data_IF_293833817020
#
_entry.id   IF_293833817020
#
_cell.length_a   1.000
_cell.length_b   1.000
_cell.length_c   1.000
_cell.angle_alpha   90.00
_cell.angle_beta   90.00
_cell.angle_gamma   90.00
#
_symmetry.space_group_name_H-M   'P 1'
#
loop_
_entity.id
_entity.type
_entity.pdbx_description
1 polymer ?
#
# COMPACT_ATOMS: atom_id res chain seq x y z
N UNK A 1 6.81 25.18 47.78
CA UNK A 1 6.40 25.53 46.58
C UNK A 1 7.92 25.57 45.50
N UNK A 2 7.67 24.81 44.65
CA UNK A 2 8.72 23.85 43.60
C UNK A 2 8.51 22.85 42.68
N UNK A 3 7.18 23.02 42.00
CA UNK A 3 6.86 22.03 41.07
C UNK A 3 7.67 22.26 39.96
N UNK A 4 8.50 20.72 39.70
CA UNK A 4 9.13 21.08 38.59
C UNK A 4 8.62 20.32 37.68
N UNK A 5 8.74 21.69 36.12
CA UNK A 5 8.33 21.45 34.96
C UNK A 5 8.85 19.82 34.40
N UNK A 6 7.56 19.34 34.24
CA UNK A 6 7.74 17.84 33.42
C UNK A 6 7.14 18.85 32.04
N UNK A 7 7.65 19.56 31.39
CA UNK A 7 7.95 19.81 30.10
C UNK A 7 8.70 18.62 28.89
N UNK A 8 7.54 17.41 29.01
CA UNK A 8 8.33 16.74 27.94
C UNK A 8 8.23 16.94 26.65
N UNK A 9 9.39 16.75 25.94
CA UNK A 9 9.61 17.88 24.99
C UNK A 9 8.65 17.83 23.70
N UNK A 10 8.02 18.77 24.05
CA UNK A 10 7.05 18.76 22.55
C UNK A 10 8.01 18.76 21.19
N UNK A 11 7.32 17.91 20.12
CA UNK A 11 7.65 17.47 18.83
C UNK A 11 7.37 18.86 18.26
N UNK A 12 8.47 19.49 18.13
CA UNK A 12 8.02 20.83 17.64
C UNK A 12 8.30 20.86 16.21
N UNK A 13 6.92 21.08 14.86
CA UNK A 13 7.40 21.07 13.47
C UNK A 13 6.73 20.67 12.48
N UNK A 14 6.58 21.15 11.66
CA UNK A 14 5.32 21.02 10.21
C UNK A 14 6.60 20.20 8.87
N UNK A 15 5.91 19.02 8.58
CA UNK A 15 5.99 18.41 7.23
C UNK A 15 5.44 18.94 5.97
N UNK A 16 5.92 19.40 5.24
CA UNK A 16 5.28 19.80 4.05
C UNK A 16 5.02 18.53 3.11
N UNK A 17 3.83 18.43 2.11
CA UNK A 17 3.87 17.11 1.63
C UNK A 17 4.84 16.29 0.41
N UNK A 18 5.87 17.34 -0.10
CA UNK A 18 7.65 16.94 -0.39
C UNK A 18 7.79 16.16 0.15
N UNK A 19 8.12 16.42 1.79
CA UNK A 19 8.87 15.58 2.67
C UNK A 19 8.41 14.70 3.28
N UNK A 20 6.79 14.43 3.40
CA UNK A 20 6.19 13.29 3.40
C UNK A 20 6.80 12.08 2.63
N UNK A 21 6.24 12.64 0.86
CA UNK A 21 6.62 11.46 0.04
C UNK A 21 8.21 11.54 -0.05
N UNK A 22 9.52 12.16 0.31
CA UNK A 22 10.99 12.01 0.30
C UNK A 22 10.79 10.88 1.47
N UNK A 23 10.24 11.26 2.50
CA UNK A 23 10.39 9.99 3.72
C UNK A 23 9.79 8.62 3.69
N UNK A 24 8.74 8.91 2.80
CA UNK A 24 8.13 7.53 2.55
C UNK A 24 8.81 6.74 1.24
N UNK A 25 9.52 6.93 0.11
CA UNK A 25 10.25 6.83 -0.58
C UNK A 25 11.98 6.39 0.28
N UNK A 26 12.36 7.05 1.22
CA UNK A 26 13.18 6.60 2.27
C UNK A 26 13.20 4.73 2.95
N UNK A 27 11.61 5.53 3.56
CA UNK A 27 11.51 4.28 4.21
C UNK A 27 10.89 2.63 3.33
N UNK A 28 10.34 3.06 2.27
CA UNK A 28 10.55 2.16 1.30
C UNK A 28 11.83 1.46 0.66
N UNK A 29 12.77 2.38 0.37
CA UNK A 29 13.97 1.46 0.52
C UNK A 29 14.45 1.12 1.47
N UNK A 30 14.46 1.49 2.61
CA UNK A 30 15.01 0.66 3.82
C UNK A 30 14.30 -0.65 3.91
N UNK A 31 12.62 -0.38 4.31
CA UNK A 31 12.05 -1.47 4.26
C UNK A 31 12.28 -3.13 2.96
N UNK A 32 12.98 -2.93 1.53
CA UNK A 32 13.45 -3.94 0.86
C UNK A 32 14.83 -4.02 0.52
N UNK A 33 15.77 -3.37 1.04
CA UNK A 33 17.27 -3.19 1.06
C UNK A 33 17.62 -4.64 1.44
N UNK A 34 17.04 -5.50 2.13
CA UNK A 34 17.61 -6.79 2.63
C UNK A 34 16.89 -7.71 1.62
N UNK A 35 16.20 -7.51 0.58
CA UNK A 35 15.43 -8.66 -0.46
C UNK A 35 16.10 -8.20 -1.82
N UNK A 36 17.16 -7.69 -1.72
CA UNK A 36 17.89 -7.32 -2.74
C UNK A 36 18.72 -8.56 -3.28
N UNK A 37 19.26 -9.33 -2.58
CA UNK A 37 19.87 -10.26 -3.07
C UNK A 37 19.27 -11.54 -4.05
N UNK A 38 17.76 -11.38 -3.90
CA UNK A 38 16.59 -12.38 -4.73
C UNK A 38 16.33 -11.80 -5.78
N UNK A 39 16.82 -10.45 -6.53
CA UNK A 39 16.12 -9.58 -7.46
C UNK A 39 16.94 -9.95 -8.76
N UNK A 40 18.23 -10.50 -8.40
CA UNK A 40 19.39 -10.71 -9.44
C UNK A 40 19.30 -11.60 -9.92
N UNK A 41 18.57 -13.03 -9.74
CA UNK A 41 19.04 -14.37 -9.66
C UNK A 41 18.33 -15.05 -10.88
N UNK A 42 18.72 -14.15 -11.81
CA UNK A 42 18.66 -14.61 -13.81
C UNK A 42 19.88 -13.83 -14.00
N UNK A 43 20.88 -15.12 -14.70
CA UNK A 43 21.87 -15.01 -15.70
C UNK A 43 22.74 -14.31 -15.50
N UNK A 44 24.02 -14.72 -15.38
CA UNK A 44 25.38 -14.33 -15.80
C UNK A 44 25.44 -13.18 -16.61
N UNK A 45 25.21 -11.95 -16.65
CA UNK A 45 25.91 -10.92 -17.66
C UNK A 45 24.50 -10.09 -18.30
N UNK A 46 23.03 -10.16 -17.11
CA UNK A 46 22.09 -9.36 -17.36
C UNK A 46 22.65 -8.05 -16.44
N UNK A 47 22.26 -6.70 -17.02
CA UNK A 47 22.06 -5.40 -16.11
C UNK A 47 20.47 -5.93 -15.73
N UNK A 48 20.36 -6.17 -14.14
CA UNK A 48 19.02 -5.99 -13.72
C UNK A 48 18.37 -4.29 -14.13
N UNK A 49 17.49 -5.41 -13.95
CA UNK A 49 16.13 -4.04 -14.87
C UNK A 49 16.09 -2.70 -13.45
N UNK A 50 16.05 -1.83 -13.65
CA UNK A 50 16.03 -0.33 -12.71
C UNK A 50 14.43 -0.64 -12.16
N UNK A 51 15.14 -1.14 -10.27
CA UNK A 51 13.83 -0.99 -9.65
C UNK A 51 12.81 0.76 -9.51
N UNK A 52 11.99 0.46 -10.10
CA UNK A 52 11.04 1.98 -10.24
C UNK A 52 10.53 2.01 -9.17
N UNK A 53 10.43 3.79 -8.58
CA UNK A 53 9.85 4.16 -7.29
C UNK A 53 8.41 4.18 -7.11
N UNK A 54 7.78 3.69 -5.89
CA UNK A 54 6.69 3.27 -6.13
C UNK A 54 5.47 4.65 -6.11
N UNK A 55 4.71 4.66 -6.82
CA UNK A 55 3.57 6.37 -6.14
C UNK A 55 3.12 6.16 -4.89
N UNK A 56 3.68 7.01 -3.76
CA UNK A 56 2.96 7.05 -3.19
C UNK A 56 2.25 8.43 -2.58
N UNK A 57 1.50 9.35 -3.72
CA UNK A 57 -0.02 10.08 -3.81
C UNK A 57 -0.45 9.51 -3.25
N UNK A 58 -0.91 8.34 -3.01
CA UNK A 58 -1.99 8.16 -2.22
C UNK A 58 -1.88 8.31 -0.80
N UNK A 59 -0.63 7.80 -0.06
CA UNK A 59 -0.15 7.86 1.58
C UNK A 59 0.14 9.20 1.72
N UNK A 60 0.54 9.84 0.97
CA UNK A 60 0.88 11.40 1.30
C UNK A 60 -0.69 12.19 1.30
N UNK A 61 -1.47 12.17 0.48
CA UNK A 61 -2.64 12.61 0.57
C UNK A 61 -3.87 11.71 1.81
N UNK A 62 -3.54 11.01 1.85
CA UNK A 62 -3.81 10.28 3.16
C UNK A 62 -3.29 11.00 4.32
N UNK A 63 -2.14 11.07 4.87
CA UNK A 63 -1.63 11.67 5.45
C UNK A 63 -2.13 13.38 6.14
N UNK A 64 -2.14 14.16 4.82
CA UNK A 64 -2.58 15.33 4.58
C UNK A 64 -4.31 15.47 4.58
N UNK A 65 -5.32 14.39 4.39
CA UNK A 65 -6.78 14.48 4.84
C UNK A 65 -6.81 13.90 6.39
N UNK A 66 -6.02 13.00 6.75
CA UNK A 66 -6.09 12.71 8.52
C UNK A 66 -5.61 13.87 9.26
N UNK A 67 -5.17 14.92 8.51
CA UNK A 67 -4.94 16.20 9.62
C UNK A 67 -5.03 17.13 9.64
N UNK A 68 -6.65 17.08 8.45
CA UNK A 68 -7.18 18.36 7.92
C UNK A 68 -6.97 19.27 6.96
N UNK A 69 -5.45 19.03 6.49
CA UNK A 69 -4.98 19.86 5.61
C UNK A 69 -5.67 19.81 4.32
N UNK A 70 -6.50 18.93 3.78
CA UNK A 70 -6.93 19.13 2.69
C UNK A 70 -8.52 18.59 3.47
N UNK A 71 -9.56 19.69 3.16
CA UNK A 71 -11.02 19.79 3.90
C UNK A 71 -11.79 18.94 3.07
N UNK A 72 -12.33 19.14 1.96
CA UNK A 72 -13.21 19.06 1.33
C UNK A 72 -13.01 18.07 -0.15
N UNK A 73 -13.88 17.23 -0.42
CA UNK A 73 -13.91 16.27 -1.67
C UNK A 73 -13.01 16.83 -2.82
N UNK A 74 -13.50 18.22 -3.44
CA UNK A 74 -12.88 18.72 -4.28
C UNK A 74 -11.25 18.91 -4.55
N UNK A 75 -10.80 19.57 -2.86
CA UNK A 75 -9.42 19.67 -2.88
C UNK A 75 -8.94 18.10 -2.81
N UNK A 76 -9.53 17.02 -2.29
CA UNK A 76 -8.91 15.62 -2.60
C UNK A 76 -8.62 14.89 -4.23
N UNK A 77 -9.57 15.46 -4.77
CA UNK A 77 -9.48 15.41 -6.53
C UNK A 77 -8.74 16.27 -7.01
N UNK A 78 -8.75 16.86 -6.85
CA UNK A 78 -7.29 18.36 -7.63
C UNK A 78 -6.17 18.50 -6.48
N UNK A 79 -5.86 17.30 -5.79
CA UNK A 79 -4.72 17.42 -5.28
C UNK A 79 -3.79 16.84 -6.40
N UNK A 80 -2.37 17.63 -6.25
CA UNK A 80 -0.85 17.36 -6.85
C UNK A 80 -0.20 17.88 -5.82
N UNK A 81 0.98 16.31 -5.72
CA UNK A 81 2.22 16.81 -4.55
C UNK A 81 2.67 18.05 -5.16
N UNK A 82 3.03 18.31 -6.63
CA UNK A 82 3.45 19.45 -6.91
C UNK A 82 3.01 20.76 -6.48
N UNK A 83 1.71 21.00 -5.64
CA UNK A 83 0.79 21.89 -5.18
C UNK A 83 1.31 22.20 -4.08
N UNK A 84 2.00 23.41 -3.58
CA UNK A 84 1.98 23.64 -2.26
C UNK A 84 0.69 23.80 -1.23
N UNK A 85 0.74 22.49 -0.59
CA UNK A 85 -0.10 22.24 0.32
C UNK A 85 0.28 23.11 1.34
N UNK A 86 -0.53 23.15 2.58
CA UNK A 86 -0.56 23.07 4.00
C UNK A 86 0.17 22.39 4.62
N UNK A 87 1.13 22.23 5.51
CA UNK A 87 1.73 21.12 6.29
C UNK A 87 0.92 20.63 7.10
N UNK A 88 1.64 19.15 7.61
CA UNK A 88 1.25 19.02 8.69
C UNK A 88 2.19 18.36 9.59
N UNK A 89 1.65 18.67 10.92
CA UNK A 89 2.49 18.67 11.93
C UNK A 89 2.92 17.49 12.29
N UNK A 90 4.38 17.58 13.14
CA UNK A 90 4.63 15.98 13.47
C UNK A 90 3.46 15.21 14.10
N UNK A 91 3.14 15.71 15.09
CA UNK A 91 2.08 15.08 15.98
C UNK A 91 0.97 14.03 15.12
N UNK A 92 0.82 15.12 14.06
CA UNK A 92 -0.68 14.32 13.44
C UNK A 92 -0.06 13.79 12.35
N UNK A 93 1.59 13.52 11.50
CA UNK A 93 1.84 12.84 11.08
C UNK A 93 2.02 11.47 11.61
N UNK A 94 2.44 11.68 12.56
CA UNK A 94 2.61 10.60 13.95
C UNK A 94 1.33 10.04 14.34
N UNK A 95 0.57 10.43 14.53
CA UNK A 95 -0.73 9.92 14.67
C UNK A 95 -1.37 9.17 13.67
N UNK A 96 -1.27 9.56 12.48
CA UNK A 96 -1.36 9.10 11.16
C UNK A 96 -0.66 7.65 10.69
N UNK A 97 0.57 7.43 11.22
CA UNK A 97 1.59 6.32 10.96
C UNK A 97 0.58 5.20 11.95
N UNK A 98 0.77 6.01 13.25
CA UNK A 98 0.06 4.98 14.01
C UNK A 98 -1.09 3.84 13.51
N UNK A 99 -2.11 4.81 13.19
CA UNK A 99 -2.93 4.34 12.82
C UNK A 99 -3.96 4.03 11.43
N UNK A 100 -2.48 3.98 10.65
CA UNK A 100 -2.83 4.11 9.26
C UNK A 100 -1.95 2.84 8.75
N UNK A 101 -0.81 2.98 8.59
CA UNK A 101 0.62 1.88 7.95
C UNK A 101 1.22 2.30 9.52
N UNK A 102 1.20 1.46 10.63
CA UNK A 102 1.98 1.25 11.37
C UNK A 102 3.54 0.74 11.39
N UNK A 103 3.07 -0.19 10.12
CA UNK A 103 4.77 -1.03 9.47
C UNK A 103 5.90 0.11 9.17
N UNK A 104 5.16 1.41 9.17
CA UNK A 104 6.42 2.68 8.46
C UNK A 104 7.20 2.35 9.79
N UNK A 105 7.18 2.66 10.90
CA UNK A 105 8.19 2.53 12.22
C UNK A 105 9.20 1.50 12.12
N UNK A 106 8.77 0.23 11.18
CA UNK A 106 9.73 -0.89 11.20
C UNK A 106 10.60 -0.61 10.32
N UNK A 107 11.11 0.09 9.29
CA UNK A 107 11.06 0.27 8.22
C UNK A 107 13.04 0.50 8.60
N UNK A 108 13.08 1.20 9.17
CA UNK A 108 14.36 1.35 9.99
C UNK A 108 15.08 0.35 10.60
N UNK A 109 14.42 -0.05 11.50
CA UNK A 109 14.80 -1.26 12.66
C UNK A 109 15.21 -2.38 11.70
N UNK A 110 13.82 -2.69 10.74
CA UNK A 110 14.37 -3.93 9.36
C UNK A 110 15.65 -3.73 9.09
N UNK A 111 16.17 -2.52 8.35
CA UNK A 111 17.05 -2.33 7.53
C UNK A 111 18.32 -2.10 8.23
N UNK A 112 18.22 -1.99 9.56
CA UNK A 112 19.94 -1.98 10.48
C UNK A 112 19.91 -3.32 11.05
N UNK A 113 18.53 -4.52 10.83
CA UNK A 113 19.00 -5.61 10.99
C UNK A 113 19.79 -6.48 10.16
N UNK A 114 18.97 -6.18 8.81
CA UNK A 114 19.04 -6.76 7.76
C UNK A 114 21.08 -6.65 7.55
N UNK A 115 21.34 -5.29 7.96
CA UNK A 115 22.93 -4.88 7.27
C UNK A 115 23.46 -5.79 8.21
N UNK A 116 23.34 -5.53 9.53
CA UNK A 116 24.11 -6.42 10.81
C UNK A 116 24.05 -8.21 9.92
N UNK A 117 22.88 -8.52 9.75
CA UNK A 117 22.66 -10.14 9.59
C UNK A 117 24.28 -10.21 8.25
N UNK A 118 23.93 -9.08 7.04
CA UNK A 118 24.94 -9.25 6.21
C UNK A 118 26.31 -9.03 6.51
N UNK A 119 26.68 -8.12 7.47
CA UNK A 119 28.26 -7.95 7.49
C UNK A 119 28.67 -9.56 8.35
N UNK A 120 27.70 -10.55 8.81
CA UNK A 120 28.39 -11.66 9.75
C UNK A 120 28.14 -12.65 8.59
N UNK A 121 27.90 -12.57 7.38
CA UNK A 121 27.89 -13.44 6.04
C UNK A 121 29.47 -13.36 5.22
N UNK A 122 30.51 -14.03 4.85
CA UNK A 122 31.50 -13.63 3.85
C UNK A 122 30.83 -12.82 2.97
N UNK A 123 32.41 -11.81 2.79
CA UNK A 123 31.85 -10.48 1.71
C UNK A 123 32.14 -10.43 0.41
N UNK A 124 31.77 -11.63 -0.44
CA UNK A 124 31.22 -11.89 -1.50
C UNK A 124 30.22 -11.25 -2.39
N UNK A 125 29.24 -11.11 -1.91
CA UNK A 125 28.71 -10.43 -2.73
C UNK A 125 27.87 -9.42 -2.25
N UNK A 126 28.00 -7.92 -2.14
CA UNK A 126 27.59 -6.87 -2.57
C UNK A 126 27.17 -6.63 -3.68
N UNK A 127 26.30 -6.71 -3.97
CA UNK A 127 25.25 -6.23 -4.96
C UNK A 127 24.76 -4.76 -5.08
N UNK A 128 25.28 -3.98 -5.53
CA UNK A 128 24.99 -2.92 -5.79
C UNK A 128 23.37 -2.45 -6.46
N UNK A 129 22.43 -2.57 -5.95
CA UNK A 129 21.18 -2.38 -6.71
C UNK A 129 21.18 -0.42 -7.29
N UNK A 130 21.57 -0.33 -8.77
CA UNK A 130 21.00 1.06 -8.96
C UNK A 130 20.15 1.35 -9.03
N UNK A 131 19.16 2.32 -8.47
CA UNK A 131 18.45 3.06 -8.75
C UNK A 131 18.52 4.06 -10.36
N UNK A 132 18.42 3.67 -11.14
CA UNK A 132 17.86 4.43 -12.66
C UNK A 132 17.32 5.75 -12.08
N UNK A 133 17.57 6.22 -13.29
CA UNK A 133 16.73 7.67 -13.14
C UNK A 133 15.02 7.34 -13.61
N UNK A 134 14.34 7.53 -12.72
CA UNK A 134 12.89 6.22 -12.33
C UNK A 134 11.81 7.29 -13.05
N UNK A 135 11.10 6.87 -14.38
CA UNK A 135 9.59 7.07 -14.65
C UNK A 135 8.82 6.43 -13.55
N UNK A 136 7.55 7.37 -12.91
CA UNK A 136 6.90 6.24 -12.11
C UNK A 136 6.37 5.67 -13.02
N UNK A 137 5.53 4.56 -12.70
CA UNK A 137 4.75 3.20 -13.06
C UNK A 137 3.68 4.05 -13.73
N UNK A 138 3.72 3.95 -14.97
CA UNK A 138 2.92 4.61 -15.68
C UNK A 138 2.02 3.60 -16.20
N UNK A 139 2.65 2.07 -16.51
CA UNK A 139 1.81 1.26 -16.55
C UNK A 139 0.43 0.74 -16.16
N UNK A 140 -0.66 1.33 -16.49
CA UNK A 140 -1.72 1.12 -15.34
C UNK A 140 -2.85 -0.07 -15.80
N UNK A 141 -1.79 -1.06 -15.80
CA UNK A 141 -2.74 -2.38 -16.48
C UNK A 141 -3.27 -2.91 -15.05
N UNK A 142 -2.48 -2.82 -13.88
CA UNK A 142 -3.28 -3.70 -12.56
C UNK A 142 -3.60 -2.57 -11.71
N UNK A 143 -4.63 -3.19 -10.47
CA UNK A 143 -5.47 -2.36 -9.76
C UNK A 143 -4.48 -2.13 -8.76
N UNK A 144 -3.96 -3.51 -8.55
CA UNK A 144 -2.64 -3.21 -7.68
C UNK A 144 -0.88 -2.63 -8.24
N UNK A 145 -0.99 -1.29 -8.15
CA UNK A 145 0.21 -0.37 -7.94
C UNK A 145 1.10 -1.08 -7.34
N UNK A 146 2.63 -0.65 -7.57
CA UNK A 146 3.87 -1.26 -6.54
C UNK A 146 3.44 0.26 -5.14
N UNK A 147 3.23 0.89 -5.48
CA UNK A 147 2.35 1.89 -4.41
C UNK A 147 1.39 1.72 -3.46
N UNK A 148 0.25 0.47 -4.07
CA UNK A 148 -0.89 0.44 -3.44
C UNK A 148 -0.60 -1.21 -2.67
N UNK A 149 0.40 -1.83 -3.38
CA UNK A 149 1.17 -2.71 -2.82
C UNK A 149 1.92 -2.21 -1.40
N UNK A 150 2.55 -1.69 -1.68
CA UNK A 150 3.38 -0.98 -0.08
C UNK A 150 2.66 -0.47 0.62
N UNK A 151 2.04 0.20 0.15
CA UNK A 151 0.67 0.38 0.93
C UNK A 151 -0.01 -0.50 2.27
N UNK A 152 -0.86 -1.11 1.64
CA UNK A 152 -1.19 -2.75 1.70
C UNK A 152 0.21 -3.45 3.12
N UNK A 153 1.26 -3.09 2.61
CA UNK A 153 2.37 -3.95 3.52
C UNK A 153 2.86 -3.44 4.44
N UNK A 154 2.56 -1.87 4.56
CA UNK A 154 2.94 -1.18 5.91
C UNK A 154 1.28 -1.37 7.06
N UNK A 155 0.26 -1.71 6.66
CA UNK A 155 -1.06 -1.97 7.34
C UNK A 155 -1.26 -3.19 7.99
N UNK A 156 -1.05 -4.54 7.08
CA UNK A 156 -0.90 -5.97 7.15
C UNK A 156 0.21 -6.19 8.12
N UNK A 157 -0.27 -6.76 9.53
CA UNK A 157 0.68 -7.29 10.32
C UNK A 157 0.92 -8.73 10.31
N UNK A 158 0.44 -9.21 9.27
CA UNK A 158 0.48 -11.01 9.09
C UNK A 158 1.18 -11.36 8.27
N UNK A 159 1.96 -12.58 7.61
CA UNK A 159 2.72 -12.71 6.82
C UNK A 159 2.50 -12.10 5.15
N UNK A 160 1.80 -11.77 5.13
CA UNK A 160 1.09 -11.30 3.63
C UNK A 160 1.93 -9.80 3.78
N UNK A 161 2.28 -9.41 4.57
CA UNK A 161 3.07 -8.23 4.62
C UNK A 161 4.37 -7.99 3.61
N UNK A 162 5.19 -9.56 3.62
CA UNK A 162 6.20 -9.53 2.84
C UNK A 162 6.25 -9.59 1.72
N UNK A 163 4.70 -10.43 1.14
CA UNK A 163 4.06 -11.09 -0.52
C UNK A 163 4.07 -9.36 -0.83
N UNK A 164 3.33 -8.72 -0.12
CA UNK A 164 3.09 -7.28 -0.55
C UNK A 164 4.15 -6.24 -0.85
N UNK A 165 4.70 -6.41 0.19
CA UNK A 165 6.44 -5.30 -0.11
C UNK A 165 6.93 -6.10 -1.35
N UNK A 166 7.16 -7.47 -1.01
CA UNK A 166 8.20 -7.78 -2.56
C UNK A 166 7.30 -7.43 -3.88
N UNK A 167 5.76 -7.48 -3.21
CA UNK A 167 5.13 -6.98 -4.87
C UNK A 167 5.57 -5.54 -5.31
N UNK A 168 5.60 -5.06 -4.02
CA UNK A 168 6.02 -3.15 -4.70
C UNK A 168 7.55 -2.96 -5.14
N UNK A 169 8.26 -4.05 -5.10
CA UNK A 169 9.52 -3.70 -5.78
C UNK A 169 9.31 -4.59 -7.18
N UNK A 170 9.10 -5.61 -7.08
CA UNK A 170 8.76 -6.42 -8.25
C UNK A 170 8.17 -6.08 -9.08
N UNK A 171 7.20 -5.99 -8.72
CA UNK A 171 5.32 -6.03 -9.23
C UNK A 171 4.81 -7.40 -8.91
N UNK A 172 3.33 -7.55 -9.12
CA UNK A 172 2.50 -8.17 -8.89
C UNK A 172 3.19 -9.91 -9.90
N UNK A 173 2.89 -10.97 -9.51
CA UNK A 173 3.49 -12.19 -10.23
C UNK A 173 1.75 -12.36 -11.23
N UNK A 174 1.75 -12.62 -12.42
CA UNK A 174 0.57 -13.85 -13.09
C UNK A 174 0.03 -14.62 -12.57
N UNK A 175 1.38 -15.52 -11.80
CA UNK A 175 0.85 -16.38 -11.34
C UNK A 175 -0.46 -16.05 -9.86
N UNK A 176 0.24 -15.18 -9.27
CA UNK A 176 -0.93 -14.89 -8.14
C UNK A 176 -2.00 -14.08 -8.61
N UNK A 177 -2.57 -13.96 -10.05
CA UNK A 177 -3.72 -13.31 -10.45
C UNK A 177 -4.23 -14.56 -10.84
N UNK A 178 -5.61 -14.36 -9.22
CA UNK A 178 -6.77 -15.66 -9.96
C UNK A 178 -8.05 -14.84 -10.77
N UNK A 179 -8.53 -13.75 -11.08
CA UNK A 179 -9.10 -13.22 -12.32
C UNK A 179 -9.13 -11.66 -12.09
N UNK A 180 -9.35 -11.13 -13.02
CA UNK A 180 -9.57 -10.04 -14.05
C UNK A 180 -10.45 -9.89 -14.75
N UNK A 181 -11.44 -8.86 -14.61
CA UNK A 181 -12.96 -8.27 -15.13
C UNK A 181 -12.21 -8.18 -17.48
N UNK A 182 -11.23 -7.51 -17.16
CA UNK A 182 -10.50 -7.34 -18.14
C UNK A 182 -9.93 -8.48 -19.12
N UNK A 183 -9.52 -9.49 -18.86
CA UNK A 183 -8.55 -10.41 -19.29
C UNK A 183 -9.60 -11.48 -19.41
N UNK A 184 -10.43 -11.75 -18.54
CA UNK A 184 -11.39 -13.24 -18.24
C UNK A 184 -12.41 -13.41 -18.56
N UNK A 185 -13.15 -11.81 -18.54
CA UNK A 185 -14.65 -11.41 -18.93
C UNK A 185 -15.16 -11.08 -17.76
N UNK A 186 -16.40 -10.48 -18.12
CA UNK A 186 -17.41 -9.65 -17.19
C UNK A 186 -18.63 -10.65 -16.46
N UNK A 187 -19.18 -10.93 -15.32
CA UNK A 187 -20.03 -11.40 -14.99
C UNK A 187 -19.39 -12.50 -14.05
N UNK A 188 -20.73 -13.44 -12.68
CA UNK A 188 -20.15 -13.68 -11.66
C UNK A 188 -19.89 -15.03 -12.01
N UNK A 189 -20.36 -15.60 -12.88
CA UNK A 189 -20.36 -17.40 -13.53
C UNK A 189 -18.95 -17.41 -14.03
N UNK A 190 -18.33 -16.05 -14.39
CA UNK A 190 -16.89 -15.89 -15.07
C UNK A 190 -16.14 -15.98 -13.81
N UNK A 191 -16.09 -15.01 -13.03
CA UNK A 191 -15.61 -14.82 -11.90
C UNK A 191 -15.63 -16.05 -11.09
N UNK A 192 -16.30 -17.44 -11.01
CA UNK A 192 -16.16 -18.14 -10.30
C UNK A 192 -15.51 -19.00 -10.87
N UNK A 193 -15.74 -19.46 -12.12
CA UNK A 193 -15.15 -20.28 -13.02
C UNK A 193 -13.28 -20.61 -12.83
N UNK A 194 -13.02 -19.07 -12.39
CA UNK A 194 -12.03 -19.09 -12.01
C UNK A 194 -10.99 -19.09 -10.71
N UNK A 195 -11.98 -18.76 -9.46
CA UNK A 195 -11.69 -18.49 -8.43
C UNK A 195 -12.28 -19.55 -7.65
N UNK A 196 -13.31 -20.75 -8.17
CA UNK A 196 -13.48 -21.86 -7.24
C UNK A 196 -12.15 -22.85 -7.25
N UNK A 197 -12.33 -23.41 -5.86
CA UNK A 197 -11.54 -23.67 -5.61
C UNK A 197 -10.23 -23.65 -4.60
N UNK A 198 -9.64 -22.17 -4.85
CA UNK A 198 -8.54 -21.62 -4.25
C UNK A 198 -8.95 -21.26 -2.75
N UNK A 199 -8.24 -22.23 -1.89
CA UNK A 199 -8.70 -21.83 -0.51
C UNK A 199 -7.24 -20.59 0.37
N UNK A 200 -6.72 -20.34 0.02
CA UNK A 200 -5.19 -19.46 0.00
C UNK A 200 -6.19 -17.95 0.34
N UNK A 201 -5.11 -17.50 1.06
CA UNK A 201 -5.60 -15.59 1.15
C UNK A 201 -5.73 -14.65 -0.41
N UNK A 202 -6.95 -14.03 -0.06
CA UNK A 202 -7.53 -13.22 -1.08
C UNK A 202 -7.20 -12.02 -1.51
N UNK A 203 -6.81 -11.31 -2.09
CA UNK A 203 -7.01 -9.71 -2.68
C UNK A 203 -8.07 -9.29 -3.49
N UNK A 204 -9.00 -9.17 -3.15
CA UNK A 204 -10.02 -7.85 -4.65
C UNK A 204 -9.46 -6.46 -4.29
N UNK A 205 -9.68 -6.32 -5.87
CA UNK A 205 -9.43 -4.95 -6.12
C UNK A 205 -10.45 -4.72 -7.14
N UNK A 206 -10.96 -3.16 -6.61
CA UNK A 206 -12.05 -2.37 -7.31
C UNK A 206 -12.07 -1.37 -7.42
N UNK A 207 -12.51 -0.88 -8.84
CA UNK A 207 -12.41 0.72 -8.96
C UNK A 207 -13.62 0.74 -9.73
N UNK A 208 -13.88 1.99 -9.92
CA UNK A 208 -15.22 2.29 -10.18
C UNK A 208 -15.07 4.27 -10.23
N UNK A 209 -16.09 4.85 -11.19
CA UNK A 209 -15.87 6.35 -11.46
C UNK A 209 -17.18 6.56 -10.64
N UNK A 210 -17.31 7.77 -10.15
CA UNK A 210 -18.31 8.41 -9.34
C UNK A 210 -18.59 9.28 -10.62
N UNK A 211 -19.91 9.77 -10.92
CA UNK A 211 -20.47 11.24 -11.73
C UNK A 211 -20.01 11.95 -11.04
N UNK A 212 -19.20 12.47 -11.69
CA UNK A 212 -19.19 14.44 -12.16
C UNK A 212 -20.09 14.64 -12.43
N UNK A 213 -20.53 15.78 -11.97
CA UNK A 213 -21.73 16.38 -12.67
C UNK A 213 -21.70 17.37 -13.68
N UNK A 214 -20.59 16.81 -14.59
CA UNK A 214 -20.15 17.92 -15.61
C UNK A 214 -20.55 16.60 -16.96
N UNK A 215 -20.42 17.21 -18.52
CA UNK A 215 -21.01 16.57 -19.09
C UNK A 215 -20.15 15.95 -19.78
N UNK A 216 -18.64 15.96 -19.53
CA UNK A 216 -17.08 15.24 -19.35
C UNK A 216 -16.96 14.16 -18.70
N UNK A 217 -17.33 12.88 -19.87
CA UNK A 217 -16.78 11.47 -19.31
C UNK A 217 -15.46 11.16 -19.04
N UNK A 218 -15.00 11.76 -19.52
CA UNK A 218 -13.17 12.03 -18.99
C UNK A 218 -12.88 12.20 -17.80
N UNK A 219 -14.07 12.82 -17.32
CA UNK A 219 -13.60 13.93 -15.93
C UNK A 219 -14.30 13.25 -14.61
N UNK A 220 -15.11 11.98 -14.83
CA UNK A 220 -14.75 10.91 -13.73
C UNK A 220 -14.15 10.79 -12.21
N UNK A 221 -14.44 11.55 -11.19
CA UNK A 221 -13.56 10.77 -10.15
C UNK A 221 -13.43 9.12 -9.93
N UNK A 222 -12.27 8.45 -10.50
CA UNK A 222 -11.68 7.20 -10.07
C UNK A 222 -11.86 7.36 -8.72
N UNK A 223 -12.25 6.02 -8.14
CA UNK A 223 -12.05 5.37 -6.91
C UNK A 223 -11.50 4.11 -6.72
N UNK A 224 -10.60 3.65 -5.66
CA UNK A 224 -10.18 2.48 -5.34
C UNK A 224 -10.89 1.67 -4.10
N UNK A 225 -10.73 0.64 -4.10
CA UNK A 225 -11.48 -0.42 -2.78
C UNK A 225 -10.73 -1.35 -2.81
N UNK A 226 -10.46 -1.90 -1.75
CA UNK A 226 -9.39 -3.29 -1.54
C UNK A 226 -10.43 -4.15 -0.76
N UNK A 227 -10.08 -5.26 -0.75
CA UNK A 227 -10.93 -6.33 0.37
C UNK A 227 -10.20 -7.47 0.36
N UNK A 228 -8.99 -7.40 1.36
CA UNK A 228 -8.58 -8.96 1.52
C UNK A 228 -8.99 -9.51 3.17
N UNK A 229 -9.22 -11.09 2.03
CA UNK A 229 -9.55 -12.00 3.00
C UNK A 229 -8.39 -12.93 3.04
N UNK A 230 -8.43 -13.78 4.48
CA UNK A 230 -7.47 -14.55 4.63
C UNK A 230 -7.67 -16.22 4.05
N UNK A 231 -8.83 -16.09 4.16
CA UNK A 231 -9.86 -17.59 3.44
C UNK A 231 -9.94 -17.27 1.53
N UNK A 232 -10.38 -18.21 0.85
CA UNK A 232 -10.88 -18.37 -0.17
C UNK A 232 -12.09 -18.35 -0.24
N UNK A 233 -12.43 -17.76 -1.60
CA UNK A 233 -14.01 -17.53 -2.27
C UNK A 233 -14.83 -18.78 -1.97
N UNK A 234 -16.14 -19.24 -1.26
CA UNK A 234 -16.96 -20.17 -1.11
C UNK A 234 -18.29 -19.18 -1.74
N UNK A 235 -19.22 -20.27 -2.64
CA UNK A 235 -19.69 -19.97 -2.75
C UNK A 235 -21.05 -20.82 -1.64
N UNK A 236 -21.61 -19.97 -1.08
CA UNK A 236 -22.47 -20.24 0.43
C UNK A 236 -23.78 -19.29 0.77
N UNK A 237 -24.83 -19.73 0.86
CA UNK A 237 -25.87 -18.61 1.17
C UNK A 237 -25.58 -18.60 2.57
N UNK A 238 -24.41 -18.56 3.53
CA UNK A 238 -24.34 -18.26 4.71
C UNK A 238 -22.89 -17.12 4.56
N UNK A 239 -22.59 -16.19 5.54
CA UNK A 239 -21.86 -15.92 6.03
C UNK A 239 -20.50 -16.68 6.33
N UNK A 240 -18.97 -16.62 5.50
CA UNK A 240 -18.09 -17.36 6.11
C UNK A 240 -16.60 -16.20 5.87
N UNK A 241 -15.60 -17.28 6.67
CA UNK A 241 -13.99 -16.01 6.80
C UNK A 241 -13.72 -15.72 8.20
N UNK A 242 -12.63 -15.82 8.72
CA UNK A 242 -12.01 -16.07 9.83
C UNK A 242 -12.12 -14.39 10.32
N UNK A 243 -11.52 -13.53 8.91
CA UNK A 243 -11.08 -12.25 9.51
C UNK A 243 -10.79 -11.89 7.62
N UNK A 244 -11.35 -10.46 7.84
CA UNK A 244 -11.07 -9.69 6.74
C UNK A 244 -10.80 -8.09 6.72
N UNK A 245 -9.71 -7.49 6.01
CA UNK A 245 -9.57 -6.16 5.59
C UNK A 245 -10.23 -5.11 4.63
N UNK A 246 -10.76 -3.79 5.04
CA UNK A 246 -11.30 -3.26 4.22
C UNK A 246 -10.41 -2.10 3.51
N UNK A 247 -9.87 -1.92 2.65
CA UNK A 247 -8.99 -0.62 2.06
C UNK A 247 -9.69 0.52 1.19
N UNK A 248 -9.50 1.45 1.53
CA UNK A 248 -9.75 2.42 0.69
C UNK A 248 -8.42 2.46 -0.30
N UNK A 249 -8.12 2.16 -1.51
CA UNK A 249 -6.93 2.24 -2.17
C UNK A 249 -6.09 3.85 -2.82
N UNK A 250 -7.76 3.89 -3.48
CA UNK A 250 -7.67 5.13 -3.98
C UNK A 250 -9.00 6.50 -4.06
N UNK A 251 -8.54 7.95 -3.89
CA UNK A 251 -7.35 8.60 -4.26
C UNK A 251 -6.61 8.52 -3.16
N UNK A 252 -7.36 8.46 -1.75
CA UNK A 252 -6.64 7.99 -0.96
C UNK A 252 -6.33 6.59 -0.05
N UNK A 253 -5.30 6.41 0.45
CA UNK A 253 -5.06 4.83 1.25
C UNK A 253 -5.78 5.41 2.72
N UNK A 254 -6.52 4.23 2.81
CA UNK A 254 -6.75 4.11 4.17
C UNK A 254 -7.31 2.43 4.19
N UNK A 255 -6.90 1.70 5.56
CA UNK A 255 -7.27 1.25 6.23
C UNK A 255 -8.53 1.10 6.96
N UNK A 256 -9.46 0.04 6.94
CA UNK A 256 -10.40 0.03 7.91
C UNK A 256 -10.25 -1.40 8.49
N UNK A 257 -9.97 -1.35 9.88
CA UNK A 257 -9.77 -2.48 10.67
C UNK A 257 -10.93 -3.13 10.88
N UNK A 258 -11.51 -4.45 10.89
CA UNK A 258 -12.54 -4.58 12.00
C UNK A 258 -12.57 -4.32 12.92
N UNK A 259 -13.76 -3.79 13.91
CA UNK A 259 -14.02 -3.07 14.61
C UNK A 259 -14.51 -3.94 16.01
N UNK A 260 -14.51 -5.19 16.04
CA UNK A 260 -14.01 -6.48 17.26
C UNK A 260 -15.67 -6.67 17.62
N UNK A 261 -16.65 -6.04 16.64
CA UNK A 261 -18.00 -6.39 17.00
C UNK A 261 -18.22 -7.68 16.66
N UNK A 262 -18.79 -8.73 17.11
CA UNK A 262 -19.45 -10.00 16.70
C UNK A 262 -20.61 -10.03 15.51
N UNK A 263 -20.36 -9.70 14.54
CA UNK A 263 -21.34 -10.10 13.61
C UNK A 263 -20.35 -11.24 12.59
N UNK A 264 -21.41 -12.25 12.63
CA UNK A 264 -20.68 -13.56 12.21
C UNK A 264 -21.11 -13.48 10.87
N UNK A 265 -19.93 -12.76 10.38
CA UNK A 265 -19.65 -12.84 8.60
C UNK A 265 -18.68 -11.72 8.34
N UNK A 266 -17.95 -12.21 7.48
CA UNK A 266 -16.84 -11.15 6.43
C UNK A 266 -16.85 -11.17 5.38
N UNK A 267 -17.53 -12.04 4.47
CA UNK A 267 -17.62 -13.10 3.29
C UNK A 267 -19.41 -13.62 2.98
N UNK A 268 -19.90 -13.07 2.06
CA UNK A 268 -21.04 -13.64 1.47
C UNK A 268 -20.84 -13.55 0.34
N UNK A 269 -20.74 -14.84 -0.59
CA UNK A 269 -21.43 -15.02 -2.14
C UNK A 269 -22.30 -15.08 -2.23
N UNK A 270 -23.05 -15.50 -3.31
CA UNK A 270 -23.91 -16.39 -3.69
C UNK A 270 -24.32 -16.03 -5.05
N UNK A 271 -24.72 -16.97 -5.66
CA UNK A 271 -24.81 -17.04 -7.38
C UNK A 271 -26.37 -16.31 -7.76
#
# INVERSE_FOLDING_TARGET
>A
DGGGDEEGGKVVGELAPGEIAVLLSMCWVMAWSGLAPRVSGGEEGGKGEPVLLPDVSHLVLSALVSAGAVADDDGVWGWEVSSAGKGVSVQEFTSWVISTVPGLGNCLSRYVQDRFRSSEADPAKESSVSTGNTTFDTSDAYLLTRGRAWSISLSVRNTLSEKFLSASVIGMDTEDLLYRSSLHGKGLSRFWSCVEGYKGPALILISAFSKAGSDNVDAGRKWGLGVLTEDGFENKDTFYGSSGFLCATYPIFRMLLPSGMTFVGYVLCHI
#
